data_IF_050525202614
#
_entry.id   IF_050525202614
#
_cell.length_a   1.000
_cell.length_b   1.000
_cell.length_c   1.000
_cell.angle_alpha   90.00
_cell.angle_beta   90.00
_cell.angle_gamma   90.00
#
_symmetry.space_group_name_H-M   'P 1'
#
loop_
_entity.id
_entity.type
_entity.pdbx_description
1 polymer ?
#
# COMPACT_ATOMS: atom_id res chain seq x y z
N UNK A 1 -49.86 16.26 -17.61
CA UNK A 1 -49.22 16.19 -16.32
C UNK A 1 -47.67 16.05 -16.60
N UNK A 2 -46.90 16.66 -16.82
CA UNK A 2 -45.74 16.36 -17.49
C UNK A 2 -44.49 15.66 -15.98
N UNK A 3 -43.71 14.81 -16.11
CA UNK A 3 -42.51 14.44 -15.39
C UNK A 3 -41.33 15.01 -16.49
N UNK A 4 -40.39 16.09 -15.68
CA UNK A 4 -39.52 16.76 -16.33
C UNK A 4 -38.15 15.58 -15.39
N UNK A 5 -37.45 15.05 -17.06
CA UNK A 5 -36.44 13.93 -16.66
C UNK A 5 -35.44 14.90 -16.33
N UNK A 6 -34.61 15.54 -15.56
CA UNK A 6 -33.62 16.11 -15.10
C UNK A 6 -32.52 15.37 -15.66
N UNK A 7 -31.73 16.24 -16.69
CA UNK A 7 -30.67 16.22 -17.28
C UNK A 7 -29.52 15.59 -16.70
N UNK A 8 -28.85 14.66 -17.32
CA UNK A 8 -27.70 13.59 -17.16
C UNK A 8 -26.42 14.12 -16.41
N UNK A 9 -25.82 13.83 -15.31
CA UNK A 9 -24.87 13.65 -15.40
C UNK A 9 -24.45 11.77 -15.28
N UNK A 10 -24.00 11.43 -16.67
CA UNK A 10 -23.28 10.11 -17.08
C UNK A 10 -22.07 10.51 -16.45
N UNK A 11 -22.17 10.11 -15.08
CA UNK A 11 -20.54 9.64 -14.46
C UNK A 11 -20.05 8.21 -14.63
N UNK A 12 -20.01 8.37 -16.20
CA UNK A 12 -19.81 6.56 -16.09
C UNK A 12 -19.18 6.09 -17.30
N UNK A 13 -17.62 7.50 -18.26
CA UNK A 13 -17.11 7.26 -19.13
C UNK A 13 -16.04 8.28 -18.39
N UNK A 14 -15.56 7.34 -17.14
CA UNK A 14 -13.87 7.32 -16.62
C UNK A 14 -13.30 6.17 -15.50
N UNK A 15 -12.62 5.24 -16.02
CA UNK A 15 -12.25 3.94 -15.79
C UNK A 15 -13.21 2.85 -16.40
N UNK A 16 -12.77 2.37 -17.80
CA UNK A 16 -12.59 1.20 -18.21
C UNK A 16 -14.53 0.14 -17.63
N UNK A 17 -15.03 0.54 -18.91
CA UNK A 17 -16.49 -0.22 -18.73
C UNK A 17 -16.43 -2.04 -19.18
N UNK A 18 -15.16 -1.93 -19.64
CA UNK A 18 -14.84 -3.32 -20.01
C UNK A 18 -14.64 -4.07 -19.25
N UNK A 19 -14.91 -5.49 -18.97
CA UNK A 19 -14.60 -6.65 -17.97
C UNK A 19 -14.94 -5.95 -16.64
N UNK A 20 -15.85 -5.50 -16.37
CA UNK A 20 -16.87 -4.86 -14.63
C UNK A 20 -16.99 -6.11 -14.17
N UNK A 21 -17.36 -7.06 -15.05
CA UNK A 21 -17.71 -8.59 -13.91
C UNK A 21 -16.28 -9.07 -13.44
N UNK A 22 -15.18 -9.41 -13.93
CA UNK A 22 -13.74 -9.99 -14.18
C UNK A 22 -13.18 -9.19 -12.93
N UNK A 23 -13.56 -7.54 -13.09
CA UNK A 23 -12.77 -6.39 -12.10
C UNK A 23 -13.69 -6.96 -10.59
N UNK A 24 -14.61 -7.60 -10.86
CA UNK A 24 -15.60 -7.43 -9.34
C UNK A 24 -14.86 -8.36 -8.90
N UNK A 25 -15.08 -9.92 -9.36
CA UNK A 25 -14.65 -11.24 -9.23
C UNK A 25 -12.79 -11.20 -8.98
N UNK A 26 -12.24 -10.66 -9.00
CA UNK A 26 -10.82 -10.17 -8.74
C UNK A 26 -11.19 -9.82 -7.74
N UNK A 27 -11.78 -8.49 -7.66
CA UNK A 27 -11.31 -8.30 -6.46
C UNK A 27 -12.25 -8.58 -5.19
N UNK A 28 -12.84 -9.76 -5.28
CA UNK A 28 -13.83 -10.45 -4.22
C UNK A 28 -12.92 -11.23 -4.13
N UNK A 29 -11.93 -11.86 -5.08
CA UNK A 29 -10.80 -12.81 -4.66
C UNK A 29 -9.65 -12.04 -3.79
N UNK A 30 -9.19 -10.97 -4.13
CA UNK A 30 -7.80 -10.28 -3.51
C UNK A 30 -9.01 -9.72 -2.21
N UNK A 31 -9.91 -9.61 -1.96
CA UNK A 31 -10.50 -9.59 -0.78
C UNK A 31 -10.73 -10.45 0.24
N UNK A 32 -11.24 -12.04 0.18
CA UNK A 32 -11.76 -13.09 0.83
C UNK A 32 -9.94 -14.07 0.94
N UNK A 33 -9.41 -13.92 0.34
CA UNK A 33 -7.93 -14.96 0.07
C UNK A 33 -7.08 -14.38 0.89
N UNK A 34 -7.09 -12.86 1.60
CA UNK A 34 -5.88 -12.53 2.28
C UNK A 34 -5.48 -13.52 3.71
N UNK A 35 -5.24 -15.02 3.57
CA UNK A 35 -4.44 -15.21 4.70
C UNK A 35 -3.00 -15.20 4.77
N UNK A 36 -3.04 -13.73 5.89
CA UNK A 36 -1.40 -13.32 6.02
C UNK A 36 -0.57 -14.12 6.83
N UNK A 37 -1.08 -15.23 7.43
CA UNK A 37 -0.51 -15.93 8.61
C UNK A 37 0.40 -16.81 8.30
N UNK A 38 0.74 -17.13 6.58
CA UNK A 38 1.64 -18.31 6.04
C UNK A 38 2.86 -17.29 4.39
N UNK A 39 2.36 -15.77 4.89
CA UNK A 39 3.44 -15.01 4.20
C UNK A 39 4.82 -15.28 4.90
N UNK A 40 5.88 -15.57 4.35
CA UNK A 40 7.33 -16.15 4.00
C UNK A 40 7.87 -13.95 4.45
N UNK A 41 8.53 -14.30 5.89
CA UNK A 41 9.35 -13.16 6.18
C UNK A 41 10.31 -12.76 5.33
N UNK A 42 10.27 -11.31 4.65
CA UNK A 42 10.88 -11.05 4.07
C UNK A 42 11.87 -9.97 5.13
N UNK A 43 13.20 -10.74 5.16
CA UNK A 43 14.40 -9.95 5.81
C UNK A 43 15.35 -8.50 5.27
N UNK A 44 14.96 -8.29 4.00
CA UNK A 44 15.42 -7.53 3.41
C UNK A 44 15.43 -5.75 3.95
N UNK A 45 16.24 -5.15 3.85
CA UNK A 45 15.28 -3.51 4.26
C UNK A 45 13.91 -3.07 3.27
N UNK A 46 12.94 -3.04 4.19
CA UNK A 46 11.62 -2.46 3.56
C UNK A 46 10.82 -1.26 3.54
N UNK A 47 11.21 -0.45 2.17
CA UNK A 47 10.36 0.74 2.31
C UNK A 47 9.14 0.19 2.15
N UNK A 48 7.82 0.79 3.11
CA UNK A 48 6.44 1.00 3.01
C UNK A 48 5.84 2.30 2.85
N UNK A 49 5.63 2.58 1.01
CA UNK A 49 4.94 3.73 1.17
C UNK A 49 3.02 3.72 1.35
N UNK A 50 2.32 4.75 1.84
CA UNK A 50 1.17 4.58 1.64
C UNK A 50 0.15 5.87 2.09
N UNK A 51 -0.46 5.92 1.13
CA UNK A 51 -1.43 7.47 1.07
C UNK A 51 -2.66 7.61 2.37
N UNK A 52 -2.42 8.40 3.17
CA UNK A 52 -3.15 8.99 4.28
C UNK A 52 -4.63 8.33 4.33
N UNK A 53 -4.88 8.68 3.18
CA UNK A 53 -6.84 8.56 2.79
C UNK A 53 -7.11 7.05 1.60
N UNK A 54 -6.15 6.36 2.00
CA UNK A 54 -5.97 5.29 0.76
C UNK A 54 -7.40 4.78 1.78
N UNK A 55 -8.79 4.71 0.89
CA UNK A 55 -9.97 4.21 0.77
C UNK A 55 -10.21 2.32 0.38
N UNK A 56 -8.92 2.01 0.00
CA UNK A 56 -8.82 0.37 -0.74
C UNK A 56 -8.37 0.03 0.45
N UNK A 57 -7.36 0.22 1.23
CA UNK A 57 -6.25 -0.54 1.82
C UNK A 57 -6.74 0.39 3.60
N UNK A 58 -7.40 0.47 3.91
CA UNK A 58 -7.59 0.84 5.47
C UNK A 58 -5.72 0.98 6.01
N UNK A 59 -5.54 2.42 6.47
CA UNK A 59 -4.19 2.32 7.27
C UNK A 59 -4.08 1.33 8.42
N UNK A 60 -5.49 0.41 9.13
CA UNK A 60 -4.67 -0.79 9.56
C UNK A 60 -3.56 -1.26 9.22
N UNK A 61 -4.15 -1.66 7.61
CA UNK A 61 -3.40 -2.94 7.01
C UNK A 61 -1.48 -2.30 6.91
N UNK A 62 -1.43 -1.00 6.92
CA UNK A 62 -0.20 -0.56 6.77
C UNK A 62 0.76 -0.64 7.79
N UNK A 63 0.18 -0.59 9.19
CA UNK A 63 0.43 -1.00 10.21
C UNK A 63 0.87 -2.62 10.52
N UNK A 64 -0.56 -3.51 10.51
CA UNK A 64 -0.27 -4.42 10.55
C UNK A 64 0.93 -5.14 9.82
N UNK A 65 1.09 -4.74 8.41
CA UNK A 65 2.48 -4.87 7.58
C UNK A 65 3.53 -4.68 7.86
N UNK A 66 3.66 -3.29 8.73
CA UNK A 66 4.69 -2.78 9.35
C UNK A 66 5.32 -3.69 10.72
N UNK A 67 4.21 -3.98 10.94
CA UNK A 67 4.13 -5.52 12.32
C UNK A 67 5.18 -6.31 12.09
N UNK A 68 4.46 -7.20 10.57
CA UNK A 68 5.16 -8.23 9.98
C UNK A 68 6.27 -8.49 9.39
N UNK A 69 6.58 -6.78 8.71
CA UNK A 69 8.01 -6.93 8.39
C UNK A 69 9.18 -6.58 9.87
N UNK A 70 8.72 -6.33 10.73
CA UNK A 70 9.78 -6.08 11.84
C UNK A 70 10.65 -5.30 11.79
N UNK A 71 11.72 -4.97 11.89
CA UNK A 71 12.47 -3.73 12.49
C UNK A 71 12.92 -3.31 11.18
N UNK A 72 13.71 -4.16 10.20
CA UNK A 72 14.03 -3.83 9.05
C UNK A 72 13.12 -3.39 7.76
N UNK A 73 11.83 -2.55 8.27
CA UNK A 73 11.08 -1.80 7.04
C UNK A 73 10.62 -0.20 7.84
N UNK A 74 10.76 0.43 6.93
CA UNK A 74 9.96 1.86 7.14
C UNK A 74 8.63 2.31 6.20
N UNK A 75 7.67 2.76 7.47
CA UNK A 75 6.54 3.24 7.37
C UNK A 75 6.30 4.56 7.09
N UNK A 76 5.98 5.13 5.78
CA UNK A 76 5.82 6.82 5.18
C UNK A 76 4.95 6.42 4.88
N UNK A 77 4.15 7.71 5.87
CA UNK A 77 2.47 8.08 5.18
C UNK A 77 2.47 9.76 4.42
N UNK A 78 1.79 9.12 3.35
CA UNK A 78 1.79 10.67 2.38
C UNK A 78 0.30 11.18 2.97
N UNK A 79 0.34 12.66 3.53
CA UNK A 79 -0.57 13.20 3.38
C UNK A 79 -1.12 13.66 2.13
N UNK A 80 -2.61 13.80 2.53
CA UNK A 80 -3.69 14.41 1.67
C UNK A 80 -3.19 13.32 0.12
N UNK A 81 -3.14 11.93 0.35
CA UNK A 81 -3.44 11.06 -0.67
C UNK A 81 -3.62 9.52 -0.41
N UNK A 82 -4.68 9.12 -1.77
CA UNK A 82 -5.05 7.81 -1.53
C UNK A 82 -4.41 6.54 -1.84
N UNK A 83 -5.41 6.01 -2.63
CA UNK A 83 -5.00 4.61 -2.55
C UNK A 83 -3.43 4.68 -4.02
N UNK A 84 -3.57 5.23 -5.21
CA UNK A 84 -2.84 5.31 -5.92
C UNK A 84 -1.84 7.01 -5.44
N UNK A 85 -1.28 6.82 -4.12
CA UNK A 85 0.03 7.44 -3.77
C UNK A 85 0.97 8.24 -5.00
N UNK A 86 1.28 6.58 -6.00
CA UNK A 86 2.07 7.24 -7.10
C UNK A 86 1.78 8.13 -8.15
N UNK A 87 0.51 8.32 -8.09
CA UNK A 87 -0.23 9.12 -8.95
C UNK A 87 -0.74 10.08 -8.64
N UNK A 88 -0.81 10.39 -7.36
CA UNK A 88 -1.59 11.74 -6.54
C UNK A 88 -0.32 12.31 -6.20
N UNK A 89 0.95 11.71 -5.31
CA UNK A 89 2.06 12.37 -4.83
C UNK A 89 3.36 11.77 -5.35
N UNK A 90 3.59 11.50 -6.90
CA UNK A 90 4.90 11.08 -7.43
C UNK A 90 5.94 12.12 -6.85
N UNK A 91 6.03 13.06 -6.59
CA UNK A 91 7.67 13.75 -6.02
C UNK A 91 7.51 13.11 -4.55
N UNK A 92 6.95 12.89 -4.01
CA UNK A 92 6.88 12.36 -2.57
C UNK A 92 6.91 10.80 -2.25
N UNK A 93 6.45 10.11 -3.10
CA UNK A 93 7.32 9.21 -3.73
C UNK A 93 8.64 8.90 -3.82
N UNK A 94 8.53 9.20 -5.07
CA UNK A 94 9.93 9.21 -5.64
C UNK A 94 11.15 9.73 -4.77
N UNK A 95 10.88 10.84 -4.30
CA UNK A 95 11.82 11.50 -2.88
C UNK A 95 12.32 10.51 -1.91
N UNK A 96 11.04 9.80 -1.34
CA UNK A 96 11.17 8.59 -0.40
C UNK A 96 11.94 7.02 -0.58
N UNK A 97 11.76 6.78 -2.28
CA UNK A 97 12.27 5.99 -3.07
C UNK A 97 13.57 6.31 -2.71
N UNK A 98 14.34 7.36 -3.54
CA UNK A 98 15.36 8.01 -3.44
C UNK A 98 16.33 8.01 -2.23
N UNK A 99 15.62 8.67 -0.98
CA UNK A 99 16.38 8.45 0.11
C UNK A 99 16.47 7.30 0.88
N UNK A 100 15.96 6.26 0.73
CA UNK A 100 15.55 4.84 0.85
C UNK A 100 17.18 4.31 0.31
N UNK A 101 16.98 4.50 -1.05
CA UNK A 101 18.64 3.97 -1.43
C UNK A 101 19.72 4.52 -1.30
N UNK A 102 19.78 5.64 -0.33
CA UNK A 102 20.67 6.32 0.24
C UNK A 102 21.24 5.82 1.37
N UNK A 103 20.44 5.32 1.65
CA UNK A 103 20.54 4.50 3.43
C UNK A 103 21.44 3.58 3.35
N UNK A 104 22.30 3.56 4.20
CA UNK A 104 23.61 2.65 4.64
C UNK A 104 22.22 1.48 5.15
N UNK A 105 23.07 0.26 4.13
CA UNK A 105 22.26 -1.11 4.57
C UNK A 105 22.75 -1.14 6.09
N UNK A 106 22.35 -1.38 7.07
CA UNK A 106 22.35 -1.83 8.59
C UNK A 106 22.22 -3.24 8.61
N UNK A 107 23.82 -3.66 8.93
CA UNK A 107 24.52 -4.93 8.85
C UNK A 107 23.31 -5.22 10.28
N UNK A 108 22.87 -6.72 10.24
CA UNK A 108 22.05 -6.79 11.39
C UNK A 108 22.47 -7.52 12.50
N UNK A 109 22.49 -6.92 13.56
CA UNK A 109 23.55 -6.50 14.74
C UNK A 109 24.65 -8.29 15.10
N UNK A 110 25.57 -7.99 14.84
CA UNK A 110 26.85 -9.69 15.18
C UNK A 110 26.20 -9.63 16.59
N UNK A 111 25.16 -11.17 16.44
CA UNK A 111 24.60 -11.85 17.62
C UNK A 111 26.69 -12.76 17.62
N UNK A 112 27.34 -12.47 17.36
CA UNK A 112 28.44 -12.83 17.81
C UNK A 112 29.27 -12.25 19.10
N UNK A 113 29.11 -12.13 20.33
CA UNK A 113 30.09 -12.42 21.24
C UNK A 113 29.50 -12.65 22.63
N UNK A 114 29.37 -12.94 23.32
CA UNK A 114 29.61 -13.27 24.81
C UNK A 114 29.44 -14.44 25.27
N UNK A 115 29.98 -15.83 24.88
CA UNK A 115 30.37 -16.70 25.62
C UNK A 115 31.90 -16.53 26.46
N UNK A 116 32.11 -16.72 27.73
CA UNK A 116 33.28 -16.94 27.87
C UNK A 116 33.43 -15.81 28.86
N UNK A 117 32.49 -15.48 29.72
CA UNK A 117 33.08 -16.17 31.35
C UNK A 117 32.51 -16.70 32.17
#
# INVERSE_FOLDING_TARGET
MGIKKVGGIKCGKVIGSDYMQEKTELLYALINERQLSTLPKISQPTLIVWGERDRVFPMELAHRLKRHLAENSRLVVIRNAGHAVNLEKPKDVCRNIIEFFQEPVREALNDEKMSDE
#
